data_IF_588985074404
#
_entry.id   IF_588985074404
#
_cell.length_a   1.000
_cell.length_b   1.000
_cell.length_c   1.000
_cell.angle_alpha   90.00
_cell.angle_beta   90.00
_cell.angle_gamma   90.00
#
_symmetry.space_group_name_H-M   'P 1'
#
loop_
_entity.id
_entity.type
_entity.pdbx_description
1 polymer ?
#
# COMPACT_ATOMS: atom_id res chain seq x y z
N UNK A 1 6.43 -62.20 37.92
CA UNK A 1 6.97 -60.56 37.55
C UNK A 1 5.64 -59.64 36.71
N UNK A 2 5.53 -59.04 38.00
CA UNK A 2 4.17 -58.28 38.21
C UNK A 2 4.06 -57.22 37.44
N UNK A 3 3.55 -57.09 35.94
CA UNK A 3 3.60 -55.70 35.23
C UNK A 3 2.44 -54.96 35.97
N UNK A 4 3.24 -53.72 36.10
CA UNK A 4 2.87 -52.57 36.27
C UNK A 4 1.65 -51.99 35.56
N UNK A 5 0.55 -51.37 35.16
CA UNK A 5 -0.69 -51.07 34.16
C UNK A 5 -0.61 -50.04 35.17
N UNK A 6 -0.03 -48.78 34.31
CA UNK A 6 -0.41 -47.37 34.42
C UNK A 6 -1.92 -46.67 33.65
N UNK A 7 -2.56 -46.31 34.75
CA UNK A 7 -3.69 -46.03 34.80
C UNK A 7 -3.35 -44.69 33.40
N UNK A 8 -3.44 -44.77 32.66
CA UNK A 8 -4.41 -43.58 31.84
C UNK A 8 -5.03 -42.72 31.82
N UNK A 9 -5.32 -41.32 32.46
CA UNK A 9 -5.98 -40.46 32.96
C UNK A 9 -6.54 -40.10 31.58
N UNK A 10 -7.79 -40.22 31.28
CA UNK A 10 -8.44 -39.93 30.03
C UNK A 10 -9.37 -38.80 30.33
N UNK A 11 -9.67 -37.42 29.54
CA UNK A 11 -10.49 -36.61 29.72
C UNK A 11 -12.17 -37.03 30.08
N UNK A 12 -12.98 -36.24 30.91
CA UNK A 12 -14.19 -36.51 30.87
C UNK A 12 -15.01 -35.91 29.90
N UNK A 13 -16.03 -36.53 29.26
CA UNK A 13 -17.13 -35.75 28.38
C UNK A 13 -17.70 -34.20 29.51
N UNK A 14 -17.56 -34.41 30.33
CA UNK A 14 -17.97 -32.95 31.48
C UNK A 14 -16.84 -32.12 30.98
N UNK A 15 -15.60 -32.43 31.22
CA UNK A 15 -14.46 -31.55 31.18
C UNK A 15 -14.59 -30.78 29.76
N UNK A 16 -14.94 -31.51 28.70
CA UNK A 16 -14.81 -31.07 27.07
C UNK A 16 -16.20 -30.39 26.89
N UNK A 17 -17.10 -30.87 27.58
CA UNK A 17 -18.18 -29.48 27.62
C UNK A 17 -18.06 -28.75 28.06
N UNK A 18 -17.58 -28.22 29.54
CA UNK A 18 -17.32 -27.01 30.18
C UNK A 18 -16.25 -26.09 29.00
N UNK A 19 -14.91 -26.68 28.88
CA UNK A 19 -14.16 -26.20 27.93
C UNK A 19 -14.74 -25.55 26.29
N UNK A 20 -15.55 -26.60 25.90
CA UNK A 20 -16.39 -25.68 24.22
C UNK A 20 -17.13 -24.95 24.81
N UNK A 21 -17.98 -24.76 26.20
CA UNK A 21 -18.82 -23.83 26.51
C UNK A 21 -18.23 -22.57 26.96
N UNK A 22 -16.66 -22.63 27.71
CA UNK A 22 -15.92 -21.49 27.72
C UNK A 22 -15.37 -20.68 26.65
N UNK A 23 -14.73 -21.39 26.11
CA UNK A 23 -14.60 -21.15 24.34
C UNK A 23 -15.83 -20.54 23.35
N UNK A 24 -16.98 -20.83 23.39
CA UNK A 24 -18.17 -20.54 23.18
C UNK A 24 -17.91 -19.05 23.73
N UNK A 25 -17.97 -18.40 24.41
CA UNK A 25 -18.32 -17.14 25.33
C UNK A 25 -16.82 -16.17 25.41
N UNK A 26 -15.46 -16.80 25.02
CA UNK A 26 -14.50 -16.10 25.41
C UNK A 26 -14.70 -15.58 23.88
N UNK A 27 -15.25 -16.51 22.68
CA UNK A 27 -15.14 -16.18 21.27
C UNK A 27 -16.13 -15.37 20.61
N UNK A 28 -17.06 -15.14 21.24
CA UNK A 28 -18.26 -13.61 21.31
C UNK A 28 -17.42 -12.63 21.93
N UNK A 29 -17.08 -12.55 23.23
CA UNK A 29 -16.24 -11.33 23.57
C UNK A 29 -14.82 -10.94 22.88
N UNK A 30 -14.42 -11.46 22.63
CA UNK A 30 -13.32 -11.23 22.03
C UNK A 30 -13.79 -10.37 20.24
N UNK A 31 -14.34 -11.27 19.62
CA UNK A 31 -14.54 -10.39 18.61
C UNK A 31 -15.39 -9.58 18.48
N UNK A 32 -15.92 -8.80 19.36
CA UNK A 32 -16.38 -7.44 19.64
C UNK A 32 -15.85 -6.65 20.27
N UNK A 33 -14.77 -7.19 21.03
CA UNK A 33 -13.33 -5.85 21.58
C UNK A 33 -12.50 -5.90 20.47
N UNK A 34 -11.92 -6.63 19.93
CA UNK A 34 -10.93 -6.76 19.20
C UNK A 34 -11.01 -6.21 17.63
N UNK A 35 -12.17 -5.87 17.03
CA UNK A 35 -12.70 -5.94 15.79
C UNK A 35 -11.84 -6.58 14.80
N UNK A 36 -11.73 -7.74 14.52
CA UNK A 36 -10.47 -8.04 13.30
C UNK A 36 -10.25 -7.53 12.50
N UNK A 37 -11.46 -7.04 11.73
CA UNK A 37 -11.15 -6.64 10.26
C UNK A 37 -10.72 -5.29 10.74
N UNK A 38 -10.74 -4.74 11.44
CA UNK A 38 -10.22 -3.13 11.60
C UNK A 38 -8.46 -3.77 12.03
N UNK A 39 -8.30 -4.51 12.48
CA UNK A 39 -6.68 -4.76 12.64
C UNK A 39 -6.37 -5.81 11.24
N UNK A 40 -6.62 -6.44 10.74
CA UNK A 40 -6.52 -6.76 9.13
C UNK A 40 -6.09 -5.25 8.42
N UNK A 41 -6.64 -4.34 8.95
CA UNK A 41 -6.73 -3.38 7.88
C UNK A 41 -5.69 -2.40 8.50
N UNK A 42 -5.63 -2.73 9.57
CA UNK A 42 -4.37 -1.75 9.95
C UNK A 42 -3.35 -2.15 9.38
N UNK A 43 -2.94 -3.55 9.31
CA UNK A 43 -1.95 -4.26 8.73
C UNK A 43 -1.59 -4.07 7.28
N UNK A 44 -2.59 -4.22 6.80
CA UNK A 44 -2.36 -3.67 4.94
C UNK A 44 -2.45 -2.27 5.16
N UNK A 45 -2.35 -1.29 6.06
CA UNK A 45 -1.89 0.30 5.62
C UNK A 45 -0.49 0.24 6.10
N UNK A 46 -0.44 -0.34 7.23
CA UNK A 46 1.23 -0.39 7.87
C UNK A 46 2.04 -0.86 6.27
N UNK A 47 1.51 -1.85 5.58
CA UNK A 47 2.75 -2.04 4.51
C UNK A 47 2.51 -0.99 3.61
N UNK A 48 1.43 -0.07 3.12
CA UNK A 48 1.19 0.76 2.43
C UNK A 48 2.09 1.94 2.30
N UNK A 49 1.98 2.38 3.71
CA UNK A 49 2.72 3.32 4.09
C UNK A 49 4.48 2.90 4.27
N UNK A 50 4.75 1.44 4.34
CA UNK A 50 5.87 1.11 4.17
C UNK A 50 6.51 1.19 2.55
N UNK A 51 5.51 0.50 1.83
CA UNK A 51 5.28 0.29 0.49
C UNK A 51 5.97 1.74 -0.37
N UNK A 52 5.17 2.73 0.02
CA UNK A 52 5.17 4.13 -0.44
C UNK A 52 6.47 4.97 -0.17
N UNK A 53 6.77 4.70 1.19
CA UNK A 53 7.87 5.17 1.76
C UNK A 53 9.36 4.88 1.25
N UNK A 54 9.36 2.83 0.59
CA UNK A 54 10.60 2.88 -0.30
C UNK A 54 10.70 3.43 -1.73
N UNK A 55 9.23 3.70 -1.93
CA UNK A 55 9.15 3.75 -3.30
C UNK A 55 9.58 5.05 -3.14
N UNK A 56 9.32 6.16 -2.50
CA UNK A 56 9.69 7.85 -2.12
C UNK A 56 11.11 7.52 -2.10
N UNK A 57 11.63 6.50 -0.97
CA UNK A 57 13.19 6.42 -1.24
C UNK A 57 13.95 6.31 -2.01
N UNK A 58 13.38 5.16 -2.67
CA UNK A 58 14.54 5.21 -4.48
C UNK A 58 13.89 5.84 -5.38
N UNK A 59 12.66 6.20 -5.58
CA UNK A 59 13.28 7.71 -6.34
C UNK A 59 13.52 9.14 -5.96
N UNK A 60 13.65 9.22 -4.91
CA UNK A 60 14.86 10.48 -4.44
C UNK A 60 16.19 10.11 -4.23
N UNK A 61 16.45 8.93 -4.30
CA UNK A 61 17.94 7.96 -4.09
C UNK A 61 18.33 8.06 -6.22
N UNK A 62 17.30 8.23 -6.90
CA UNK A 62 17.58 8.30 -8.05
C UNK A 62 17.37 9.20 -8.40
N UNK A 63 16.76 10.12 -7.98
CA UNK A 63 16.77 11.62 -8.75
C UNK A 63 18.16 12.35 -8.33
N UNK A 64 19.03 11.62 -6.87
CA UNK A 64 19.43 12.59 -6.03
C UNK A 64 21.36 12.18 -6.89
N UNK A 65 21.31 10.62 -7.90
CA UNK A 65 22.56 10.10 -8.29
C UNK A 65 22.63 9.81 -9.82
N UNK A 66 21.47 9.64 -10.33
CA UNK A 66 21.34 9.74 -11.55
C UNK A 66 22.26 10.91 -12.30
N UNK A 67 22.94 9.62 -13.37
CA UNK A 67 23.79 11.33 -14.19
C UNK A 67 22.73 11.88 -15.12
N UNK A 68 21.79 10.70 -16.00
CA UNK A 68 20.58 11.96 -16.38
C UNK A 68 19.02 11.28 -15.76
N UNK A 69 18.38 11.85 -15.41
CA UNK A 69 17.27 12.06 -14.68
C UNK A 69 15.55 11.78 -15.91
N UNK A 70 15.21 11.18 -15.67
CA UNK A 70 14.33 10.61 -16.70
C UNK A 70 13.00 9.71 -15.91
N UNK A 71 11.46 10.84 -15.54
CA UNK A 71 10.89 10.04 -14.66
C UNK A 71 9.81 9.51 -15.50
N UNK A 72 9.69 9.33 -16.71
CA UNK A 72 8.53 9.05 -17.43
C UNK A 72 8.94 8.60 -18.50
N UNK A 73 10.12 7.65 -18.90
CA UNK A 73 10.78 6.94 -19.57
C UNK A 73 10.97 7.17 -21.02
N UNK A 74 10.68 8.52 -21.22
CA UNK A 74 10.72 8.93 -22.50
C UNK A 74 9.11 9.24 -23.21
N UNK A 75 8.17 8.26 -22.77
CA UNK A 75 7.07 8.10 -22.89
C UNK A 75 5.96 8.98 -23.07
N UNK A 76 6.52 10.34 -22.90
CA UNK A 76 5.85 11.80 -23.76
C UNK A 76 4.41 12.03 -22.46
N UNK A 77 5.32 12.80 -21.19
CA UNK A 77 4.76 13.69 -20.49
C UNK A 77 3.97 13.19 -19.31
N UNK A 78 4.09 12.67 -18.46
CA UNK A 78 3.74 12.44 -16.91
C UNK A 78 2.85 13.62 -16.30
N UNK A 79 2.94 15.04 -16.82
CA UNK A 79 2.44 15.72 -16.68
C UNK A 79 0.61 15.04 -17.34
N UNK A 80 0.47 14.85 -18.37
CA UNK A 80 -0.64 14.26 -18.68
C UNK A 80 -1.24 12.85 -17.97
N UNK A 81 -0.58 12.03 -17.47
CA UNK A 81 -0.34 10.63 -17.22
C UNK A 81 -0.41 10.25 -15.87
N UNK A 82 -1.14 9.27 -15.22
CA UNK A 82 -0.40 8.72 -13.86
C UNK A 82 -0.53 7.14 -14.25
N UNK A 83 -0.13 6.58 -13.07
CA UNK A 83 0.37 5.16 -13.96
C UNK A 83 0.46 4.16 -12.43
N UNK A 84 -0.53 3.06 -12.64
CA UNK A 84 -0.86 2.54 -11.49
C UNK A 84 -0.57 0.68 -11.99
N UNK A 85 -0.45 -0.12 -10.99
CA UNK A 85 -0.49 -1.44 -11.50
C UNK A 85 -1.86 -2.16 -11.62
N UNK A 86 -3.00 -2.05 -11.11
CA UNK A 86 -4.10 -2.42 -10.69
C UNK A 86 -4.92 -2.51 -12.03
N UNK A 87 -5.91 -3.45 -12.33
CA UNK A 87 -6.93 -3.54 -13.62
C UNK A 87 -7.98 -3.06 -13.34
N UNK A 88 -8.94 -2.40 -14.39
CA UNK A 88 -9.98 -1.93 -14.59
C UNK A 88 -10.68 -0.68 -13.86
N UNK A 89 -9.90 0.01 -13.63
CA UNK A 89 -9.98 1.42 -13.53
C UNK A 89 -10.50 2.11 -14.71
N UNK A 90 -11.61 2.81 -14.31
CA UNK A 90 -12.20 3.74 -15.09
C UNK A 90 -12.42 5.13 -14.72
N UNK A 91 -11.87 5.53 -15.31
CA UNK A 91 -11.81 7.63 -15.36
C UNK A 91 -10.39 8.08 -15.51
N UNK A 92 -10.67 9.45 -15.30
CA UNK A 92 -9.37 10.28 -15.32
C UNK A 92 -8.97 10.57 -13.79
N UNK A 93 -7.34 10.99 -13.75
CA UNK A 93 -7.12 11.28 -12.48
C UNK A 93 -6.25 10.07 -11.23
N UNK A 94 -6.55 8.61 -12.21
CA UNK A 94 -6.73 7.11 -11.75
C UNK A 94 -7.55 7.30 -10.69
N UNK A 95 -8.61 7.59 -11.00
CA UNK A 95 -9.56 7.60 -9.59
C UNK A 95 -9.78 6.06 -8.93
N UNK A 96 -9.84 6.23 -8.12
CA UNK A 96 -10.69 4.90 -6.95
C UNK A 96 -11.74 5.37 -6.29
N UNK A 97 -12.45 4.61 -6.36
CA UNK A 97 -13.89 4.65 -5.26
C UNK A 97 -14.17 6.51 -5.85
N UNK A 98 -14.09 6.76 -6.84
CA UNK A 98 -14.89 8.00 -7.30
C UNK A 98 -13.54 9.36 -6.37
N UNK A 99 -12.99 9.35 -6.00
CA UNK A 99 -11.26 10.11 -5.63
C UNK A 99 -10.42 10.01 -6.83
N UNK A 100 -10.17 11.27 -7.18
CA UNK A 100 -9.32 11.87 -8.47
C UNK A 100 -8.07 11.45 -7.32
N UNK A 101 -6.89 11.34 -7.67
CA UNK A 101 -5.46 10.85 -6.99
C UNK A 101 -4.73 12.08 -7.81
N UNK A 102 -4.79 12.10 -9.15
CA UNK A 102 -3.64 12.90 -9.83
C UNK A 102 -4.36 13.72 -10.51
N UNK A 103 -5.31 14.97 -10.15
CA UNK A 103 -5.95 16.25 -10.78
C UNK A 103 -6.47 15.12 -11.92
N UNK A 104 -6.51 16.19 -13.34
CA UNK A 104 -7.18 15.14 -14.56
C UNK A 104 -6.12 14.42 -15.23
N UNK A 105 -5.14 13.69 -14.98
CA UNK A 105 -4.67 13.19 -15.69
C UNK A 105 -5.32 11.99 -16.39
N UNK A 106 -4.89 11.03 -17.52
CA UNK A 106 -5.09 9.80 -18.00
C UNK A 106 -4.28 8.68 -17.39
N UNK A 107 -5.37 7.64 -17.19
CA UNK A 107 -4.92 6.45 -16.06
C UNK A 107 -4.12 5.70 -16.85
N UNK A 108 -3.09 4.97 -16.88
CA UNK A 108 -2.09 4.27 -17.77
C UNK A 108 -1.74 2.52 -16.21
N UNK A 109 -2.51 1.94 -16.73
CA UNK A 109 -2.62 0.59 -16.41
C UNK A 109 -1.22 -0.49 -16.87
N UNK A 110 -0.49 -0.62 -16.54
CA UNK A 110 0.60 -1.44 -16.49
C UNK A 110 1.04 -2.96 -15.53
N UNK A 111 1.00 -3.71 -15.84
CA UNK A 111 1.09 -5.06 -15.24
C UNK A 111 2.58 -5.18 -14.77
N UNK A 112 3.47 -5.02 -15.61
CA UNK A 112 4.80 -4.93 -14.95
C UNK A 112 5.23 -3.96 -14.07
N UNK A 113 6.72 -5.04 -13.07
CA UNK A 113 6.76 -4.38 -11.88
C UNK A 113 8.97 -4.36 -11.61
N UNK A 114 8.81 -4.87 -12.90
CA UNK A 114 10.75 -3.99 -13.19
C UNK A 114 10.62 -2.86 -13.14
N UNK A 115 12.17 -2.77 -12.53
CA UNK A 115 12.75 -1.26 -12.08
C UNK A 115 13.33 -0.63 -13.76
N UNK A 116 13.02 -1.15 -14.82
CA UNK A 116 13.72 -0.92 -15.77
C UNK A 116 12.96 0.42 -16.83
N UNK A 117 12.44 1.34 -16.71
CA UNK A 117 11.68 1.59 -16.90
C UNK A 117 10.38 1.36 -17.76
N UNK A 118 10.12 -0.12 -17.86
CA UNK A 118 8.87 -0.70 -18.57
C UNK A 118 8.01 -0.81 -17.47
N UNK A 119 7.90 -0.69 -15.92
CA UNK A 119 7.10 -1.01 -14.89
C UNK A 119 6.46 -0.05 -15.31
N UNK A 120 5.16 -0.53 -13.90
CA UNK A 120 4.15 0.75 -13.71
C UNK A 120 4.61 2.02 -13.32
N UNK A 121 5.61 1.99 -12.65
CA UNK A 121 6.19 3.22 -12.23
C UNK A 121 7.48 3.74 -13.72
N UNK A 122 7.00 4.23 -14.58
CA UNK A 122 8.12 4.57 -15.87
C UNK A 122 9.18 4.98 -15.71
N UNK A 123 9.73 4.89 -14.75
CA UNK A 123 11.42 5.24 -14.27
C UNK A 123 12.98 4.22 -13.98
N UNK A 124 13.71 4.60 -14.93
CA UNK A 124 14.79 3.64 -14.70
C UNK A 124 15.73 4.01 -13.76
N UNK A 125 15.27 3.18 -12.51
CA UNK A 125 15.57 3.22 -11.24
C UNK A 125 17.41 2.94 -10.95
N UNK A 126 17.49 1.50 -11.96
CA UNK A 126 18.70 0.90 -12.25
C UNK A 126 19.40 1.98 -12.46
N UNK A 127 19.25 3.39 -13.06
CA UNK A 127 20.42 4.52 -13.22
C UNK A 127 20.77 5.02 -12.27
N UNK A 128 20.63 5.01 -11.20
CA UNK A 128 21.21 5.54 -9.84
C UNK A 128 22.61 4.88 -9.53
N UNK A 129 23.50 5.96 -9.10
CA UNK A 129 24.98 5.64 -9.26
C UNK A 129 24.77 3.88 -8.06
N UNK A 130 25.60 2.98 -8.37
CA UNK A 130 25.48 1.84 -7.92
C UNK A 130 24.08 0.86 -8.09
N UNK A 131 23.26 1.45 -8.85
CA UNK A 131 21.86 0.19 -9.34
C UNK A 131 20.79 0.66 -8.32
N UNK A 132 19.34 0.17 -8.59
CA UNK A 132 18.30 0.49 -7.65
C UNK A 132 18.68 0.18 -6.62
N UNK A 133 17.73 0.79 -5.50
CA UNK A 133 17.86 -0.12 -4.21
C UNK A 133 16.78 -0.59 -3.89
N UNK A 134 15.63 -1.31 -5.10
CA UNK A 134 14.71 -2.18 -5.14
C UNK A 134 14.64 -2.81 -6.09
N UNK A 135 14.55 -3.99 -6.53
CA UNK A 135 14.84 -4.97 -7.35
C UNK A 135 13.25 -5.63 -8.21
N UNK A 136 11.93 -4.91 -7.22
CA UNK A 136 10.47 -5.24 -7.84
C UNK A 136 9.33 -3.89 -7.48
N UNK A 137 8.61 -3.36 -7.56
CA UNK A 137 7.56 -2.26 -7.75
C UNK A 137 6.90 -3.08 -6.98
N UNK A 138 6.35 -2.66 -5.36
CA UNK A 138 5.49 -3.38 -4.82
C UNK A 138 3.83 -2.87 -5.45
N UNK A 139 3.26 -3.78 -4.52
CA UNK A 139 1.99 -3.53 -5.39
C UNK A 139 0.76 -3.87 -4.04
N UNK A 140 -0.38 -3.18 -3.98
CA UNK A 140 -1.48 -3.14 -2.86
C UNK A 140 -1.46 -4.53 -2.36
N UNK A 141 -1.70 -4.51 -1.09
CA UNK A 141 -1.94 -5.93 -0.55
C UNK A 141 -3.43 -6.26 -1.31
N UNK A 142 -3.92 -5.87 -1.23
CA UNK A 142 -5.65 -5.93 -1.31
C UNK A 142 -5.66 -6.01 -3.20
N UNK A 143 -5.02 -4.73 -4.10
CA UNK A 143 -4.85 -4.76 -5.37
C UNK A 143 -6.40 -4.52 -6.23
N UNK A 144 -7.25 -3.84 -5.90
CA UNK A 144 -8.59 -3.19 -6.17
C UNK A 144 -8.64 -1.96 -7.06
N UNK A 145 -9.77 -1.60 -7.92
CA UNK A 145 -10.18 -0.64 -8.52
C UNK A 145 -10.49 0.89 -6.75
N UNK A 146 -10.00 0.15 -5.98
CA UNK A 146 -10.21 1.04 -4.36
C UNK A 146 -8.81 1.08 -4.03
N UNK A 147 -8.61 0.01 -3.96
CA UNK A 147 -6.79 -0.38 -3.21
C UNK A 147 -5.80 -0.26 -3.74
N UNK A 148 -5.11 0.36 -4.53
CA UNK A 148 -3.84 0.22 -5.35
C UNK A 148 -3.06 1.21 -5.33
N UNK A 149 -1.73 1.67 -5.66
CA UNK A 149 -0.58 2.42 -5.70
C UNK A 149 -0.69 3.26 -7.17
N UNK A 150 -0.91 4.52 -6.88
CA UNK A 150 -0.11 5.22 -8.01
C UNK A 150 0.65 6.23 -8.23
N UNK A 151 1.13 6.68 -9.34
CA UNK A 151 2.19 7.48 -9.49
C UNK A 151 2.14 8.24 -10.70
N UNK A 152 2.19 9.67 -9.84
CA UNK A 152 2.32 10.88 -11.53
C UNK A 152 3.71 11.87 -10.84
N UNK A 153 4.19 12.31 -12.01
CA UNK A 153 5.40 13.42 -12.24
C UNK A 153 5.10 14.42 -13.13
N UNK A 154 6.25 15.09 -13.03
CA UNK A 154 6.47 16.25 -13.52
C UNK A 154 7.84 16.14 -14.12
N UNK A 155 8.01 15.45 -15.12
CA UNK A 155 9.39 15.59 -15.78
C UNK A 155 10.46 16.77 -15.90
N UNK A 156 9.89 17.53 -16.01
CA UNK A 156 10.27 19.06 -16.79
C UNK A 156 11.05 19.69 -15.05
N UNK A 157 10.04 19.66 -13.75
CA UNK A 157 10.13 20.62 -12.52
C UNK A 157 11.31 18.99 -11.96
N UNK A 158 10.84 17.56 -12.80
CA UNK A 158 11.53 16.61 -11.79
C UNK A 158 11.17 16.29 -10.42
N UNK A 159 9.68 16.52 -10.34
CA UNK A 159 9.01 16.26 -9.11
C UNK A 159 8.04 15.07 -9.45
N UNK A 160 7.61 14.36 -8.46
CA UNK A 160 6.86 13.41 -8.25
C UNK A 160 5.92 13.13 -6.62
N UNK A 161 4.57 12.47 -7.43
CA UNK A 161 4.28 11.73 -6.45
C UNK A 161 2.96 10.76 -6.11
N UNK A 162 2.99 9.58 -5.51
CA UNK A 162 2.67 8.28 -5.16
C UNK A 162 1.36 8.52 -4.07
N UNK A 163 0.58 7.84 -4.05
CA UNK A 163 -0.62 7.87 -3.68
C UNK A 163 -1.26 6.10 -3.36
N UNK A 164 -1.68 5.78 -2.06
CA UNK A 164 -2.78 5.12 -1.64
C UNK A 164 -3.66 5.06 -1.14
N UNK A 165 -4.80 4.85 -0.68
CA UNK A 165 -6.20 4.67 -0.24
C UNK A 165 -5.80 3.70 0.85
N UNK A 166 -5.93 4.34 2.48
CA UNK A 166 -5.90 3.81 3.59
C UNK A 166 -7.34 2.89 3.96
N UNK A 167 -7.17 1.94 4.68
CA UNK A 167 -8.50 1.12 5.11
C UNK A 167 -8.95 1.24 6.60
N UNK A 168 -8.07 1.44 7.03
CA UNK A 168 -8.28 1.54 8.69
C UNK A 168 -9.07 2.68 9.18
N UNK A 169 -9.78 2.44 10.17
CA UNK A 169 -10.20 4.21 10.72
C UNK A 169 -9.23 4.68 11.88
N UNK A 170 -8.17 4.04 12.11
CA UNK A 170 -7.29 4.46 12.56
C UNK A 170 -5.86 5.44 11.72
N UNK A 171 -6.30 5.19 10.36
CA UNK A 171 -4.83 5.96 9.74
C UNK A 171 -5.43 7.09 8.73
N UNK A 172 -7.28 6.93 8.45
CA UNK A 172 -7.90 7.67 7.76
C UNK A 172 -7.89 9.21 8.24
N UNK A 173 -8.65 9.56 7.46
CA UNK A 173 -8.79 11.16 7.64
C UNK A 173 -9.81 11.34 9.06
N UNK A 174 -8.99 12.24 10.32
CA UNK A 174 -9.79 12.31 11.73
C UNK A 174 -9.42 11.01 12.16
N UNK A 175 -8.42 10.11 11.93
CA UNK A 175 -8.47 8.94 12.65
C UNK A 175 -7.41 9.37 13.97
N UNK A 176 -7.45 8.23 14.92
CA UNK A 176 -6.35 8.01 16.25
C UNK A 176 -4.81 8.35 15.63
N UNK A 177 -4.51 8.20 14.43
CA UNK A 177 -3.19 8.22 13.75
C UNK A 177 -3.17 8.52 12.41
N UNK A 178 -3.85 9.41 12.11
CA UNK A 178 -4.43 9.74 11.03
C UNK A 178 -3.03 10.20 10.08
N UNK A 179 -2.99 9.79 8.56
CA UNK A 179 -1.76 9.31 7.65
C UNK A 179 -2.12 10.90 6.60
N UNK A 180 -3.65 10.62 6.02
CA UNK A 180 -3.59 10.83 5.00
C UNK A 180 -4.32 12.52 5.02
N UNK A 181 -4.50 12.90 6.21
CA UNK A 181 -4.85 14.22 6.16
C UNK A 181 -3.46 15.67 6.54
N UNK A 182 -2.77 15.06 6.74
CA UNK A 182 -1.36 15.38 7.85
C UNK A 182 -0.28 15.13 6.78
N UNK A 183 0.04 14.62 5.55
CA UNK A 183 0.98 14.03 4.99
C UNK A 183 1.77 15.50 4.09
N UNK A 184 0.74 16.70 3.71
CA UNK A 184 0.81 17.80 3.20
C UNK A 184 0.42 18.14 1.76
N UNK A 185 -0.63 16.80 1.71
CA UNK A 185 -0.77 16.99 0.19
C UNK A 185 -2.14 17.66 0.22
N UNK A 186 -3.24 17.17 -1.41
CA UNK A 186 -3.96 18.50 -1.66
C UNK A 186 -5.14 17.03 -1.20
N UNK A 187 -4.71 15.76 -1.61
CA UNK A 187 -6.56 15.05 -0.81
C UNK A 187 -6.70 14.66 0.40
N UNK A 188 -6.71 15.10 1.03
CA UNK A 188 -7.19 14.70 2.40
C UNK A 188 -7.78 13.15 2.73
N UNK A 189 -8.01 12.39 2.02
CA UNK A 189 -8.84 10.85 2.00
C UNK A 189 -7.67 10.41 1.09
N UNK A 190 -6.22 10.51 1.04
CA UNK A 190 -5.52 9.95 0.45
C UNK A 190 -4.54 9.70 1.08
N UNK A 191 -3.06 8.75 1.29
CA UNK A 191 -1.79 9.21 1.80
C UNK A 191 -1.23 9.17 0.73
N UNK A 192 -0.62 10.56 0.61
CA UNK A 192 0.55 10.95 -0.35
C UNK A 192 1.54 11.66 -0.10
N UNK A 193 2.81 10.46 -0.84
CA UNK A 193 4.23 11.13 -0.86
C UNK A 193 4.65 11.62 -1.91
N UNK A 194 5.60 12.42 -2.09
CA UNK A 194 6.34 13.03 -2.97
C UNK A 194 7.26 13.58 -3.14
N UNK A 195 8.12 14.21 -3.99
CA UNK A 195 8.72 15.60 -3.97
C UNK A 195 8.31 16.75 -4.91
N UNK A 196 7.04 16.37 -5.02
CA UNK A 196 6.28 18.16 -5.62
C UNK A 196 5.53 18.45 -4.24
N UNK A 197 5.39 20.41 -4.68
CA UNK A 197 5.33 21.12 -3.78
C UNK A 197 3.72 20.86 -3.68
N UNK A 198 3.27 20.18 -2.56
CA UNK A 198 1.84 20.30 -2.11
C UNK A 198 1.21 19.09 -2.49
N UNK A 199 1.75 18.13 -2.69
CA UNK A 199 1.30 17.19 -3.63
C UNK A 199 0.22 17.21 -4.46
N UNK A 200 0.58 17.88 -5.53
CA UNK A 200 -1.12 18.32 -6.72
C UNK A 200 -0.82 17.70 -7.56
N UNK A 201 -0.36 17.03 -8.25
CA UNK A 201 0.14 17.11 -9.30
C UNK A 201 -1.47 16.32 -10.51
#
# INVERSE_FOLDING_TARGET
>A
MQKSYTQRKGFTLVELLIVIGILAILATVTVLVLNPAQLFAQARDSQRVSDLGTLNSALAYYLSTASTTDLDGSTTDCSTRCYVQTTGLTGNGCAGAGTARHGAKTVTIDADRTVDSLGWIPVYIGGAVGGSPISVLPVDPTNTTTYFYSYACDNTNKTYELDANLESARYIQDGSDDKESTDGGNVPTLFELGTDPGLDL
#
